data_IF_845444333711
#
_entry.id   IF_845444333711
#
_cell.length_a   1.000
_cell.length_b   1.000
_cell.length_c   1.000
_cell.angle_alpha   90.00
_cell.angle_beta   90.00
_cell.angle_gamma   90.00
#
_symmetry.space_group_name_H-M   'P 1'
#
loop_
_entity.id
_entity.type
_entity.pdbx_description
1 polymer ?
#
# COMPACT_ATOMS: atom_id res chain seq x y z
N UNK A 1 24.59 3.09 38.43
CA UNK A 1 25.89 3.00 37.92
C UNK A 1 25.52 3.25 36.17
N UNK A 2 26.19 4.44 35.64
CA UNK A 2 25.51 4.52 34.35
C UNK A 2 26.43 3.71 33.58
N UNK A 3 26.42 3.18 32.35
CA UNK A 3 26.80 2.64 31.07
C UNK A 3 27.10 3.50 29.97
N UNK A 4 28.37 3.38 29.69
CA UNK A 4 29.06 3.73 28.41
C UNK A 4 29.68 3.30 27.67
N UNK A 5 28.57 3.29 26.02
CA UNK A 5 29.57 2.58 24.97
C UNK A 5 30.85 3.55 24.65
N UNK A 6 31.79 2.48 24.23
CA UNK A 6 32.90 2.61 23.49
C UNK A 6 33.40 2.20 22.43
N UNK A 7 34.33 2.94 21.19
CA UNK A 7 34.67 2.43 19.95
C UNK A 7 36.22 2.06 19.83
N UNK A 8 36.84 1.01 19.60
CA UNK A 8 38.43 0.69 19.31
C UNK A 8 38.68 1.09 18.30
N UNK A 9 39.88 1.46 17.79
CA UNK A 9 40.93 1.44 16.62
C UNK A 9 40.56 0.34 15.19
N UNK A 10 40.86 -0.51 16.02
CA UNK A 10 40.43 -1.53 15.38
C UNK A 10 38.69 -2.34 15.55
N UNK A 11 37.70 -1.35 15.53
CA UNK A 11 36.43 -1.64 14.99
C UNK A 11 35.52 -2.64 16.07
N UNK A 12 35.99 -2.45 17.20
CA UNK A 12 35.31 -3.13 18.43
C UNK A 12 34.33 -2.11 19.21
N UNK A 13 32.90 -2.78 19.64
CA UNK A 13 32.53 -2.34 20.20
C UNK A 13 32.39 -2.62 21.21
N UNK A 14 31.87 -1.89 22.77
CA UNK A 14 32.44 -2.59 23.85
C UNK A 14 31.43 -1.73 25.29
N UNK A 15 30.56 -1.87 25.59
CA UNK A 15 30.29 -1.29 26.93
C UNK A 15 31.09 -1.22 28.82
N UNK A 16 30.76 -0.41 29.00
CA UNK A 16 31.44 -0.04 30.51
C UNK A 16 30.49 0.28 31.38
N UNK A 17 30.61 -0.09 32.69
CA UNK A 17 29.65 1.12 34.03
C UNK A 17 30.81 1.13 34.22
N UNK A 18 31.02 2.45 34.28
CA UNK A 18 31.72 3.50 35.03
C UNK A 18 30.70 4.74 36.42
N UNK A 19 31.57 4.73 37.59
CA UNK A 19 30.60 5.56 38.34
C UNK A 19 31.05 7.34 37.19
N UNK A 20 30.38 8.22 37.58
CA UNK A 20 30.15 9.28 37.63
C UNK A 20 31.63 10.37 37.59
N UNK A 21 32.28 9.74 38.83
CA UNK A 21 33.61 10.72 39.26
C UNK A 21 34.96 9.86 38.39
N UNK A 22 34.24 8.59 37.46
CA UNK A 22 35.69 8.22 36.86
C UNK A 22 35.49 8.50 35.45
N UNK A 23 34.35 9.36 35.02
CA UNK A 23 33.94 9.17 34.00
C UNK A 23 35.09 9.46 32.50
N UNK A 24 36.03 10.05 32.53
CA UNK A 24 37.09 10.90 32.10
C UNK A 24 38.21 9.70 31.82
N UNK A 25 38.35 8.80 32.66
CA UNK A 25 39.31 7.57 32.90
C UNK A 25 39.46 7.30 31.43
N UNK A 26 40.23 6.83 30.38
CA UNK A 26 40.69 6.04 29.67
C UNK A 26 40.39 4.97 29.54
N UNK A 27 39.17 4.05 28.85
CA UNK A 27 39.01 2.57 28.63
C UNK A 27 39.88 2.07 27.67
N UNK A 28 40.08 0.88 27.67
CA UNK A 28 41.15 0.02 26.63
C UNK A 28 40.09 -1.22 26.27
N UNK A 29 40.38 -1.42 25.31
CA UNK A 29 39.45 -2.56 24.53
C UNK A 29 40.06 -3.98 25.14
N UNK A 30 39.60 -4.94 25.20
CA UNK A 30 39.68 -6.13 25.21
C UNK A 30 41.56 -6.54 23.75
N UNK A 31 41.51 -5.96 23.07
CA UNK A 31 42.30 -6.20 21.82
C UNK A 31 44.20 -4.94 22.10
N UNK A 32 43.49 -4.60 23.52
CA UNK A 32 44.75 -3.27 24.11
C UNK A 32 44.86 -2.07 23.53
N UNK A 33 44.13 -1.56 22.22
CA UNK A 33 43.92 -0.16 22.33
C UNK A 33 42.98 0.56 23.09
N UNK A 34 43.38 1.89 22.70
CA UNK A 34 42.22 2.66 23.63
C UNK A 34 40.78 3.04 23.17
N UNK A 35 39.63 2.85 23.56
CA UNK A 35 38.33 3.35 23.21
C UNK A 35 37.87 4.68 23.31
N UNK A 36 37.47 5.20 22.66
CA UNK A 36 36.93 6.50 21.75
C UNK A 36 35.70 6.18 22.72
N UNK A 37 34.87 7.09 23.23
CA UNK A 37 33.58 6.69 23.94
C UNK A 37 32.48 7.11 22.94
N UNK A 38 31.95 7.02 22.50
CA UNK A 38 30.44 6.97 22.03
C UNK A 38 29.21 7.56 22.04
N UNK A 39 28.61 8.28 21.75
CA UNK A 39 27.35 8.52 22.19
C UNK A 39 26.50 8.43 20.97
N UNK A 40 26.27 7.06 21.21
CA UNK A 40 25.14 6.85 20.30
C UNK A 40 23.77 7.30 20.06
N UNK A 41 23.55 7.39 19.02
CA UNK A 41 21.87 8.44 18.45
C UNK A 41 20.65 7.56 19.45
N UNK A 42 20.38 8.28 20.22
CA UNK A 42 18.99 7.69 20.62
C UNK A 42 18.13 7.73 19.69
N UNK A 43 17.33 6.53 19.20
CA UNK A 43 16.25 7.05 18.32
C UNK A 43 15.37 6.76 19.67
N UNK A 44 14.73 7.75 19.75
CA UNK A 44 13.41 8.13 20.29
C UNK A 44 12.21 8.10 18.81
N UNK A 45 11.61 6.58 19.45
CA UNK A 45 10.51 6.63 18.25
C UNK A 45 9.22 7.20 19.59
N UNK A 46 9.23 8.67 19.04
CA UNK A 46 7.76 9.05 18.97
C UNK A 46 6.62 8.52 18.45
N UNK A 47 5.71 8.05 19.45
CA UNK A 47 4.26 7.36 18.64
C UNK A 47 3.60 8.74 18.35
N UNK A 48 2.81 8.49 17.54
CA UNK A 48 1.79 9.33 16.88
C UNK A 48 1.12 9.60 18.20
N UNK A 49 -0.01 10.84 18.24
CA UNK A 49 -0.65 11.07 19.07
C UNK A 49 -2.05 10.62 18.55
N UNK A 50 -2.87 9.44 19.26
CA UNK A 50 -3.89 8.76 18.12
C UNK A 50 -4.70 8.90 19.49
N UNK A 51 -5.27 9.89 20.30
CA UNK A 51 -6.49 9.71 21.34
C UNK A 51 -7.61 9.61 20.64
N UNK A 52 -8.42 9.29 19.76
CA UNK A 52 -10.03 9.07 20.28
C UNK A 52 -10.82 8.01 20.40
N UNK A 53 -12.18 8.14 20.81
CA UNK A 53 -13.10 7.02 20.91
C UNK A 53 -13.32 7.01 19.31
N UNK A 54 -13.24 4.69 19.38
CA UNK A 54 -13.60 4.12 17.99
C UNK A 54 -15.16 4.88 17.90
N UNK A 55 -15.50 5.00 16.43
CA UNK A 55 -16.83 5.21 16.07
C UNK A 55 -17.84 4.33 15.51
N UNK A 56 -17.01 2.68 15.90
CA UNK A 56 -17.41 1.14 15.37
C UNK A 56 -18.03 1.04 17.14
N UNK A 57 -17.26 0.66 18.17
CA UNK A 57 -17.57 0.40 19.36
C UNK A 57 -17.86 1.18 20.32
N UNK A 58 -17.16 2.11 20.19
CA UNK A 58 -17.31 3.26 21.60
C UNK A 58 -16.15 3.18 22.33
N UNK A 59 -14.99 2.60 21.97
CA UNK A 59 -13.54 2.23 22.89
C UNK A 59 -13.21 3.38 22.46
N UNK A 60 -12.21 3.85 23.98
CA UNK A 60 -11.17 4.66 23.80
C UNK A 60 -9.73 4.26 23.83
N UNK A 61 -9.26 4.51 22.01
CA UNK A 61 -7.81 4.31 21.29
C UNK A 61 -7.20 5.41 21.95
N UNK A 62 -5.75 5.04 22.31
CA UNK A 62 -5.08 6.15 23.24
C UNK A 62 -3.66 5.88 22.90
N UNK A 63 -3.52 4.84 21.90
CA UNK A 63 -2.44 4.40 21.17
C UNK A 63 -2.12 3.78 19.67
N UNK A 64 -0.76 4.00 18.93
CA UNK A 64 -1.56 3.35 17.88
C UNK A 64 -1.47 1.78 17.99
N UNK A 65 -1.09 1.32 18.62
CA UNK A 65 -1.05 -0.24 19.17
C UNK A 65 -2.55 -0.68 18.89
N UNK A 66 -3.73 0.00 19.53
CA UNK A 66 -4.97 0.01 20.29
C UNK A 66 -5.85 0.55 18.84
N UNK A 67 -5.40 1.22 18.10
CA UNK A 67 -5.70 1.52 17.15
C UNK A 67 -5.72 0.27 15.75
N UNK A 68 -4.57 0.17 15.71
CA UNK A 68 -4.22 -1.32 15.20
C UNK A 68 -5.02 -3.13 14.92
N UNK A 69 -5.19 -2.78 17.12
CA UNK A 69 -6.36 -3.42 17.12
C UNK A 69 -7.40 -3.75 17.29
N UNK A 70 -7.98 -2.67 17.21
CA UNK A 70 -9.40 -1.91 16.73
C UNK A 70 -9.72 -2.00 14.77
N UNK A 71 -8.87 -2.03 14.32
CA UNK A 71 -9.05 -2.12 12.80
C UNK A 71 -9.08 -3.41 13.00
N UNK A 72 -8.42 -4.21 13.17
CA UNK A 72 -8.28 -5.96 13.15
C UNK A 72 -9.69 -6.45 13.42
N UNK A 73 -9.99 -6.03 14.23
CA UNK A 73 -11.05 -6.58 15.05
C UNK A 73 -12.63 -6.39 14.37
N UNK A 74 -12.38 -5.10 13.43
CA UNK A 74 -13.41 -4.81 12.82
C UNK A 74 -13.07 -4.81 11.40
N UNK A 75 -12.21 -5.48 11.18
CA UNK A 75 -11.97 -6.11 9.70
C UNK A 75 -11.78 -4.56 8.75
N UNK A 76 -11.05 -4.11 9.81
CA UNK A 76 -11.12 -2.43 8.73
C UNK A 76 -9.50 -2.33 8.43
N UNK A 77 -9.26 -1.55 7.52
CA UNK A 77 -7.88 -1.18 6.86
C UNK A 77 -8.08 0.20 7.26
N UNK A 78 -6.58 1.20 7.49
CA UNK A 78 -6.50 2.04 7.45
C UNK A 78 -7.06 2.82 6.09
N UNK A 79 -7.41 4.54 6.07
CA UNK A 79 -8.10 4.70 4.68
C UNK A 79 -6.14 5.63 4.40
N UNK A 80 -6.47 5.17 2.81
CA UNK A 80 -5.50 5.61 2.53
C UNK A 80 -6.26 6.26 0.91
N UNK A 81 -5.86 7.89 0.72
CA UNK A 81 -6.78 8.52 -0.17
C UNK A 81 -6.35 8.17 -1.26
N UNK A 82 -5.44 7.34 -1.76
CA UNK A 82 -5.22 6.54 -3.02
C UNK A 82 -6.49 5.57 -3.64
N UNK A 83 -6.51 4.63 -2.28
CA UNK A 83 -7.61 3.95 -2.98
C UNK A 83 -8.98 4.44 -3.68
N UNK A 84 -9.00 5.33 -3.63
CA UNK A 84 -10.68 6.28 -4.79
C UNK A 84 -10.10 5.41 -5.83
N UNK A 85 -8.92 6.30 -6.17
CA UNK A 85 -7.98 6.24 -7.61
C UNK A 85 -7.66 4.95 -8.20
N UNK A 86 -7.13 4.33 -7.31
CA UNK A 86 -6.70 2.70 -7.62
C UNK A 86 -8.05 2.26 -7.94
N UNK A 87 -9.39 1.90 -7.10
CA UNK A 87 -10.45 1.36 -7.77
C UNK A 87 -11.09 2.11 -9.04
N UNK A 88 -10.60 3.34 -9.13
CA UNK A 88 -11.68 3.78 -10.48
C UNK A 88 -10.36 3.23 -11.98
N UNK A 89 -9.13 3.15 -11.60
CA UNK A 89 -8.17 2.85 -12.67
C UNK A 89 -8.58 1.52 -12.54
N UNK A 90 -8.91 0.57 -11.91
CA UNK A 90 -8.99 -1.01 -11.81
C UNK A 90 -10.04 -0.95 -12.50
N UNK A 91 -10.96 -0.23 -12.42
CA UNK A 91 -12.73 -0.42 -13.02
C UNK A 91 -12.48 -0.04 -14.72
N UNK A 92 -11.65 1.04 -14.89
CA UNK A 92 -11.35 2.10 -16.63
C UNK A 92 -10.39 0.71 -16.88
N UNK A 93 -9.49 0.07 -16.12
CA UNK A 93 -8.95 -1.06 -17.17
C UNK A 93 -9.58 -2.48 -17.43
N UNK A 94 -10.42 -2.73 -16.44
CA UNK A 94 -11.33 -3.60 -16.62
C UNK A 94 -12.50 -3.37 -17.56
N UNK A 95 -12.73 -1.98 -17.81
CA UNK A 95 -13.93 -1.64 -18.79
C UNK A 95 -13.49 -1.70 -20.03
N UNK A 96 -12.01 -1.34 -20.28
CA UNK A 96 -11.31 -1.32 -21.45
C UNK A 96 -11.11 -2.82 -22.38
N UNK A 97 -10.37 -3.19 -20.96
CA UNK A 97 -10.61 -5.12 -21.61
C UNK A 97 -11.50 -5.90 -21.69
N UNK A 98 -12.53 -5.18 -21.41
CA UNK A 98 -13.91 -5.70 -21.88
C UNK A 98 -14.22 -5.11 -23.02
N UNK A 99 -14.28 -3.62 -23.26
CA UNK A 99 -15.00 -3.11 -24.74
C UNK A 99 -13.59 -3.62 -25.81
N UNK A 100 -12.27 -4.06 -25.46
CA UNK A 100 -11.14 -5.01 -26.57
C UNK A 100 -11.60 -6.16 -26.47
N UNK A 101 -12.13 -6.79 -25.91
CA UNK A 101 -12.82 -8.93 -26.00
C UNK A 101 -13.79 -8.58 -26.67
N UNK A 102 -14.97 -7.33 -26.81
CA UNK A 102 -15.84 -6.96 -27.56
C UNK A 102 -15.74 -6.83 -28.79
N UNK A 103 -14.72 -6.65 -29.11
CA UNK A 103 -14.06 -6.06 -30.77
C UNK A 103 -13.53 -7.63 -31.23
N UNK A 104 -12.59 -7.69 -30.46
CA UNK A 104 -12.13 -9.09 -30.89
C UNK A 104 -13.33 -9.90 -31.52
N UNK A 105 -14.33 -10.12 -30.64
CA UNK A 105 -15.54 -11.44 -31.12
C UNK A 105 -16.15 -11.08 -32.16
N UNK A 106 -16.42 -9.41 -32.04
CA UNK A 106 -17.16 -8.68 -33.74
C UNK A 106 -16.24 -9.54 -34.54
N UNK A 107 -15.04 -9.25 -34.74
CA UNK A 107 -13.86 -9.52 -35.91
C UNK A 107 -14.23 -10.61 -36.37
N UNK A 108 -13.68 -11.75 -34.76
CA UNK A 108 -13.52 -12.99 -35.45
C UNK A 108 -15.11 -13.33 -35.91
N UNK A 109 -16.19 -12.89 -35.36
CA UNK A 109 -17.59 -13.11 -36.03
C UNK A 109 -18.24 -12.93 -37.70
N UNK A 110 -17.45 -11.79 -37.75
CA UNK A 110 -17.04 -11.01 -39.29
C UNK A 110 -16.11 -11.82 -40.49
N UNK A 111 -15.08 -12.70 -39.53
CA UNK A 111 -14.76 -13.79 -40.66
C UNK A 111 -15.16 -14.80 -40.66
N UNK A 112 -15.61 -15.07 -39.69
CA UNK A 112 -16.47 -16.32 -40.05
C UNK A 112 -17.28 -16.39 -40.90
N UNK A 113 -18.39 -15.06 -41.39
CA UNK A 113 -19.47 -14.91 -41.84
C UNK A 113 -19.08 -14.67 -43.72
N UNK A 114 -19.99 -16.26 -44.17
CA UNK A 114 -20.11 -16.32 -45.62
C UNK A 114 -20.66 -14.95 -46.18
N UNK A 115 -19.79 -14.38 -47.15
CA UNK A 115 -20.41 -13.15 -48.32
C UNK A 115 -21.61 -12.74 -48.14
N UNK A 116 -22.21 -13.99 -48.57
CA UNK A 116 -23.73 -13.54 -48.89
C UNK A 116 -24.52 -13.09 -47.89
N UNK A 117 -24.18 -13.35 -46.12
CA UNK A 117 -24.32 -12.88 -45.23
C UNK A 117 -24.08 -11.28 -44.97
N UNK A 118 -22.71 -11.36 -45.33
CA UNK A 118 -21.86 -9.99 -45.46
C UNK A 118 -22.64 -8.90 -45.91
N UNK A 119 -22.76 -9.47 -47.37
CA UNK A 119 -24.03 -7.85 -48.29
C UNK A 119 -24.69 -7.83 -47.96
N UNK A 120 -25.68 -8.74 -47.55
CA UNK A 120 -27.37 -8.71 -46.84
C UNK A 120 -27.64 -7.70 -45.78
N UNK A 121 -26.46 -7.76 -44.62
CA UNK A 121 -25.84 -7.27 -43.61
C UNK A 121 -25.92 -5.77 -43.69
N UNK A 122 -24.83 -5.57 -44.66
CA UNK A 122 -23.88 -4.49 -45.53
C UNK A 122 -25.72 -3.39 -46.00
N UNK A 123 -26.29 -4.30 -46.95
CA UNK A 123 -26.99 -3.54 -48.05
C UNK A 123 -28.66 -3.47 -46.17
N UNK A 124 -28.71 -4.18 -45.11
CA UNK A 124 -29.34 -3.44 -44.05
C UNK A 124 -29.26 -2.81 -43.96
N UNK A 125 -28.14 -2.23 -43.21
CA UNK A 125 -27.16 -0.95 -42.45
C UNK A 125 -27.17 0.06 -43.32
N UNK A 126 -27.01 -0.21 -44.33
CA UNK A 126 -26.41 1.07 -45.84
C UNK A 126 -28.21 1.68 -46.35
N UNK A 127 -28.71 0.72 -46.94
CA UNK A 127 -30.30 0.88 -47.61
C UNK A 127 -31.12 1.16 -46.91
N UNK A 128 -31.12 0.04 -45.32
CA UNK A 128 -32.41 -0.35 -45.12
C UNK A 128 -32.19 0.81 -44.05
N UNK A 129 -32.04 1.63 -43.49
CA UNK A 129 -31.61 2.63 -42.52
C UNK A 129 -31.62 2.16 -41.02
N UNK A 130 -31.43 1.19 -40.73
CA UNK A 130 -31.00 0.48 -39.67
C UNK A 130 -30.08 1.65 -38.91
N UNK A 131 -30.51 1.47 -37.54
CA UNK A 131 -29.45 1.86 -36.77
C UNK A 131 -28.92 1.20 -35.66
N UNK A 132 -27.84 0.91 -35.14
CA UNK A 132 -27.47 -0.15 -34.27
C UNK A 132 -26.86 0.41 -32.96
N UNK A 133 -27.52 0.24 -31.80
CA UNK A 133 -26.88 1.17 -31.10
C UNK A 133 -27.11 0.02 -29.95
N UNK A 134 -26.23 -0.31 -29.28
CA UNK A 134 -25.59 -1.63 -28.05
C UNK A 134 -25.66 -0.46 -27.06
N UNK A 135 -26.25 -0.92 -25.67
CA UNK A 135 -25.97 -0.23 -24.24
C UNK A 135 -25.82 -1.27 -23.67
N UNK A 136 -24.73 -1.29 -22.86
CA UNK A 136 -24.40 -1.73 -21.62
C UNK A 136 -25.38 -1.62 -20.11
N UNK A 137 -26.01 -2.94 -19.86
CA UNK A 137 -26.74 -2.65 -18.96
C UNK A 137 -26.04 -2.57 -17.98
N UNK A 138 -25.61 -1.45 -17.06
CA UNK A 138 -24.51 -1.83 -15.89
C UNK A 138 -25.84 -2.00 -14.34
N UNK A 139 -25.33 -3.35 -14.13
CA UNK A 139 -26.23 -3.51 -12.98
C UNK A 139 -26.57 -2.35 -11.81
N UNK A 140 -28.00 -1.90 -11.77
CA UNK A 140 -28.55 -1.32 -10.89
C UNK A 140 -27.71 -1.27 -9.75
N UNK A 141 -27.26 -0.45 -9.13
CA UNK A 141 -26.96 -0.47 -7.38
C UNK A 141 -27.73 -0.37 -6.78
N UNK A 142 -28.05 -2.12 -6.27
CA UNK A 142 -29.09 -2.16 -5.23
C UNK A 142 -28.61 -1.40 -3.72
N UNK A 143 -29.76 -0.67 -3.94
CA UNK A 143 -29.27 0.08 -2.20
C UNK A 143 -29.72 -0.29 -1.39
#
# INVERSE_FOLDING_TARGET
>A
MPVYEYACEAGHYFDRYLPLAEYDQPQACSCGSPGRKLISRVTVFRAKNTEYTSPIDGRPITSEAARREDLARNNCVPYDPEMKNDVLRRRAQEDAAMDASVDRTVEEAWEKMPAAKRERLDAELTRGGLDLVYTRATPTEST
#
